data_IF_832826556125
#
_entry.id   IF_832826556125
#
_cell.length_a   1.000
_cell.length_b   1.000
_cell.length_c   1.000
_cell.angle_alpha   90.00
_cell.angle_beta   90.00
_cell.angle_gamma   90.00
#
_symmetry.space_group_name_H-M   'P 1'
#
loop_
_entity.id
_entity.type
_entity.pdbx_description
1 polymer ?
#
# COMPACT_ATOMS: atom_id res chain seq x y z
N UNK A 1 -22.54 -11.24 11.22
CA UNK A 1 -20.82 -10.95 11.31
C UNK A 1 -20.01 -12.02 12.29
N UNK A 2 -21.03 -11.43 13.78
CA UNK A 2 -20.01 -11.86 14.71
C UNK A 2 -20.91 -11.02 15.99
N UNK A 3 -20.10 -11.58 17.10
CA UNK A 3 -20.55 -10.67 18.48
C UNK A 3 -19.56 -9.23 18.33
N UNK A 4 -19.92 -7.89 18.83
CA UNK A 4 -19.13 -6.70 18.18
C UNK A 4 -17.95 -6.87 19.61
N UNK A 5 -17.02 -6.62 19.65
CA UNK A 5 -15.50 -6.76 20.39
C UNK A 5 -15.23 -5.18 20.71
N UNK A 6 -15.08 -4.56 20.01
CA UNK A 6 -15.12 -3.48 19.81
C UNK A 6 -16.01 -1.95 19.22
N UNK A 7 -16.16 -0.79 19.54
CA UNK A 7 -17.29 0.11 18.81
C UNK A 7 -16.16 1.24 18.06
N UNK A 8 -15.15 0.90 17.94
CA UNK A 8 -14.16 2.09 17.90
C UNK A 8 -12.68 1.08 16.67
N UNK A 9 -13.04 1.44 15.83
CA UNK A 9 -11.88 0.34 14.58
C UNK A 9 -10.98 1.20 14.37
N UNK A 10 -9.47 0.62 14.31
CA UNK A 10 -8.10 1.31 14.21
C UNK A 10 -8.42 1.95 12.36
N UNK A 11 -8.05 2.66 12.03
CA UNK A 11 -8.20 3.20 10.47
C UNK A 11 -7.13 4.25 10.48
N UNK A 12 -6.15 3.62 8.92
CA UNK A 12 -4.98 4.05 8.58
C UNK A 12 -5.52 5.13 6.85
N UNK A 13 -4.59 5.87 6.85
CA UNK A 13 -4.62 6.81 5.49
C UNK A 13 -3.68 5.53 4.72
N UNK A 14 -3.98 5.91 3.22
CA UNK A 14 -3.37 4.93 2.36
C UNK A 14 -3.42 5.67 1.60
N UNK A 15 -1.23 6.23 0.57
CA UNK A 15 -1.18 6.21 -0.45
C UNK A 15 -0.44 5.32 -0.94
N UNK A 16 -0.51 6.28 -2.44
CA UNK A 16 1.02 5.83 -3.40
C UNK A 16 2.30 6.20 -3.03
N UNK A 17 3.12 5.90 -3.89
CA UNK A 17 4.61 6.40 -3.47
C UNK A 17 4.35 7.92 -4.27
N UNK A 18 5.14 8.81 -3.81
CA UNK A 18 4.92 10.00 -4.84
C UNK A 18 6.03 10.45 -3.95
N UNK A 19 6.92 12.32 -4.81
CA UNK A 19 7.68 12.54 -3.90
C UNK A 19 8.07 12.70 -2.36
N UNK A 20 9.07 13.09 -2.51
CA UNK A 20 9.03 13.06 -0.98
C UNK A 20 8.75 14.71 -0.32
N UNK A 21 8.32 15.27 -0.73
CA UNK A 21 7.69 16.66 -0.70
C UNK A 21 5.79 16.12 -0.52
N UNK A 22 5.67 15.59 -1.90
CA UNK A 22 4.01 15.32 -1.81
C UNK A 22 3.76 13.80 -0.73
N UNK A 23 4.90 13.28 -0.30
CA UNK A 23 4.71 12.28 0.98
C UNK A 23 4.60 13.24 2.42
N UNK A 24 5.15 14.42 2.24
CA UNK A 24 5.15 15.19 3.40
C UNK A 24 3.75 15.76 3.70
N UNK A 25 3.19 16.10 2.77
CA UNK A 25 2.01 16.90 2.49
C UNK A 25 0.84 15.49 2.68
N UNK A 26 0.60 14.79 2.40
CA UNK A 26 -0.37 13.95 2.45
C UNK A 26 0.09 13.46 3.85
N UNK A 27 1.14 13.41 4.57
CA UNK A 27 0.94 13.19 6.10
C UNK A 27 0.18 14.28 6.55
N UNK A 28 0.54 15.59 6.25
CA UNK A 28 0.06 16.70 6.68
C UNK A 28 -1.54 16.50 6.97
N UNK A 29 -1.95 16.23 5.57
CA UNK A 29 -3.36 15.86 5.34
C UNK A 29 -4.41 14.78 5.87
N UNK A 30 -3.11 13.74 5.89
CA UNK A 30 -3.89 12.39 6.67
C UNK A 30 -4.08 12.70 8.37
N UNK A 31 -3.07 13.48 9.26
CA UNK A 31 -3.11 13.94 10.24
C UNK A 31 -4.54 14.93 10.45
N UNK A 32 -4.45 15.91 9.86
CA UNK A 32 -5.55 16.99 10.19
C UNK A 32 -7.12 16.55 9.72
N UNK A 33 -7.12 15.31 8.97
CA UNK A 33 -7.99 14.30 9.13
C UNK A 33 -8.45 13.72 10.72
N UNK A 34 -7.84 13.69 10.97
CA UNK A 34 -7.63 12.74 12.23
C UNK A 34 -7.06 11.33 12.09
N UNK A 35 -6.51 10.71 11.31
CA UNK A 35 -5.35 9.45 11.07
C UNK A 35 -4.23 9.84 11.71
N UNK A 36 -3.83 8.91 12.24
CA UNK A 36 -2.63 8.53 13.35
C UNK A 36 -1.76 7.44 12.49
N UNK A 37 -2.55 6.44 11.29
CA UNK A 37 -1.59 5.47 10.50
C UNK A 37 -1.56 6.10 9.36
N UNK A 38 -0.66 5.60 8.62
CA UNK A 38 -0.27 5.77 7.18
C UNK A 38 0.38 4.39 6.72
N UNK A 39 -0.25 4.08 5.39
CA UNK A 39 0.34 3.38 4.47
C UNK A 39 1.14 3.69 3.01
N UNK A 40 1.71 3.48 2.77
CA UNK A 40 2.54 3.96 1.47
C UNK A 40 3.26 2.54 1.00
N UNK A 41 3.01 2.85 -0.56
CA UNK A 41 3.65 2.13 -1.32
C UNK A 41 4.84 2.50 -1.43
N UNK A 42 6.13 1.56 -1.21
CA UNK A 42 7.47 1.67 -1.79
C UNK A 42 7.46 1.50 -2.74
N UNK A 43 8.25 1.71 -3.87
CA UNK A 43 8.13 1.74 -5.14
C UNK A 43 10.10 2.17 -5.51
N UNK A 44 10.69 1.16 -6.02
CA UNK A 44 11.93 0.98 -7.07
C UNK A 44 12.64 2.00 -7.11
N UNK A 45 12.12 3.18 -8.15
CA UNK A 45 12.55 4.38 -8.64
C UNK A 45 11.99 5.45 -7.12
N UNK A 46 12.35 5.36 -6.73
CA UNK A 46 12.17 6.40 -4.94
C UNK A 46 12.79 6.06 -4.16
N UNK A 47 13.46 7.11 -3.30
CA UNK A 47 14.12 6.65 -2.14
C UNK A 47 13.43 7.06 -0.93
N UNK A 48 13.27 5.52 -0.29
CA UNK A 48 12.49 5.46 0.50
C UNK A 48 12.67 5.84 1.99
N UNK A 49 14.29 6.11 2.11
CA UNK A 49 14.67 6.74 3.19
C UNK A 49 14.57 8.10 3.31
N UNK A 50 14.66 9.02 2.05
CA UNK A 50 14.46 10.61 2.23
C UNK A 50 12.81 10.53 2.21
N UNK A 51 11.84 9.62 1.68
CA UNK A 51 11.14 9.87 1.82
C UNK A 51 10.07 9.63 3.00
N UNK A 52 11.20 8.64 4.01
CA UNK A 52 10.56 8.37 5.51
C UNK A 52 10.68 9.72 6.28
N UNK A 53 12.02 10.44 6.07
CA UNK A 53 12.96 11.59 6.71
C UNK A 53 11.90 12.87 6.48
N UNK A 54 11.24 13.26 5.24
CA UNK A 54 10.26 13.83 4.82
C UNK A 54 9.18 13.80 5.72
N UNK A 55 8.69 12.51 6.04
CA UNK A 55 7.01 12.20 6.41
C UNK A 55 7.09 12.19 8.25
N UNK A 56 8.73 12.05 8.24
CA UNK A 56 9.11 12.35 9.82
C UNK A 56 8.55 13.32 10.26
N UNK A 57 9.46 14.66 9.26
CA UNK A 57 9.86 16.00 9.68
C UNK A 57 7.55 16.65 9.60
N UNK A 58 7.42 16.29 8.78
CA UNK A 58 5.86 16.63 8.49
C UNK A 58 4.87 16.08 9.91
N UNK A 59 5.23 15.26 10.24
CA UNK A 59 4.00 14.63 11.12
C UNK A 59 3.80 14.81 12.65
N UNK A 60 3.03 15.03 13.28
CA UNK A 60 2.73 14.77 14.32
C UNK A 60 3.03 13.79 15.48
N UNK A 61 4.10 13.77 16.36
CA UNK A 61 4.73 12.87 17.38
C UNK A 61 4.21 11.46 17.90
N UNK A 62 2.22 11.20 17.49
CA UNK A 62 1.62 10.40 17.87
C UNK A 62 1.18 9.26 16.48
N UNK A 63 2.04 9.90 15.20
CA UNK A 63 1.70 9.53 13.90
C UNK A 63 2.82 7.97 13.83
N UNK A 64 2.48 7.43 13.03
CA UNK A 64 3.23 6.36 12.38
C UNK A 64 2.80 5.83 10.65
N UNK A 65 3.97 5.64 10.24
CA UNK A 65 4.02 5.07 8.98
C UNK A 65 4.28 3.42 8.41
N UNK A 66 3.91 3.12 7.62
CA UNK A 66 4.00 2.00 7.04
C UNK A 66 4.65 1.91 5.71
N UNK A 67 5.33 1.13 5.03
CA UNK A 67 5.82 1.06 3.73
C UNK A 67 5.28 -0.60 3.24
N UNK A 68 4.99 -0.28 1.97
CA UNK A 68 4.68 -2.25 1.58
C UNK A 68 5.32 -1.82 0.18
N UNK A 69 6.23 -2.43 0.61
CA UNK A 69 7.38 -2.79 -0.66
C UNK A 69 6.68 -3.83 -1.77
N UNK A 70 5.82 -4.62 -1.47
CA UNK A 70 5.31 -5.86 -2.33
C UNK A 70 6.34 -6.55 -3.26
N UNK A 71 7.33 -7.39 -2.36
CA UNK A 71 8.91 -7.52 -2.60
C UNK A 71 9.62 -7.23 -3.40
N UNK A 72 9.81 -5.80 -3.30
CA UNK A 72 10.25 -5.08 -4.40
C UNK A 72 11.76 -4.85 -3.98
N UNK A 73 12.12 -5.36 -2.69
CA UNK A 73 13.93 -5.40 -2.50
C UNK A 73 14.37 -6.60 -2.79
N UNK A 74 13.63 -7.46 -3.30
CA UNK A 74 13.79 -9.00 -3.92
C UNK A 74 14.63 -9.82 -3.28
N UNK A 75 15.41 -9.69 -2.11
CA UNK A 75 16.17 -10.34 -1.43
C UNK A 75 16.85 -9.79 -0.42
N UNK A 76 17.54 -10.69 0.34
CA UNK A 76 18.04 -10.42 1.34
C UNK A 76 19.04 -8.84 1.98
N UNK A 77 19.67 -9.18 0.63
CA UNK A 77 21.09 -8.53 0.51
C UNK A 77 20.61 -7.36 0.24
N UNK A 78 19.47 -6.87 -0.61
CA UNK A 78 19.45 -5.84 -1.17
C UNK A 78 18.16 -5.14 -0.25
N UNK A 79 17.83 -5.65 0.38
CA UNK A 79 16.60 -5.21 1.37
C UNK A 79 17.80 -5.09 2.83
N UNK A 80 18.39 -5.69 3.68
CA UNK A 80 18.90 -4.90 4.75
C UNK A 80 19.78 -3.90 5.00
N UNK A 81 20.72 -3.28 3.59
CA UNK A 81 21.01 -1.87 3.56
C UNK A 81 20.09 -0.89 3.67
N UNK A 82 18.84 -0.96 3.05
CA UNK A 82 17.83 0.12 3.04
C UNK A 82 16.59 0.08 4.69
N UNK A 83 16.45 -1.44 5.05
CA UNK A 83 15.58 -2.05 5.88
C UNK A 83 16.40 -0.96 7.61
N UNK A 84 17.46 -1.17 7.68
CA UNK A 84 18.69 -0.51 9.01
C UNK A 84 18.66 1.08 8.52
N UNK A 85 18.20 1.69 7.33
CA UNK A 85 18.34 3.06 7.31
C UNK A 85 16.99 3.20 8.00
N UNK A 86 15.90 2.65 7.23
CA UNK A 86 14.78 3.04 8.09
C UNK A 86 13.93 2.83 9.58
N UNK A 87 15.03 1.91 9.80
CA UNK A 87 14.73 1.54 11.38
C UNK A 87 15.52 2.64 12.17
N UNK A 88 16.27 3.24 11.86
CA UNK A 88 16.58 4.55 12.12
C UNK A 88 16.01 5.78 12.51
N UNK A 89 14.70 5.72 11.61
CA UNK A 89 13.76 6.85 11.52
C UNK A 89 12.12 6.55 12.45
N UNK A 90 12.07 6.89 13.48
CA UNK A 90 11.09 6.88 14.34
C UNK A 90 10.05 6.37 13.95
N UNK A 91 9.31 7.20 13.12
CA UNK A 91 7.69 7.05 12.43
C UNK A 91 7.74 5.83 11.91
N UNK A 92 8.73 5.51 11.34
CA UNK A 92 8.39 3.84 10.71
C UNK A 92 8.24 2.74 11.56
N UNK A 93 6.94 2.01 11.60
CA UNK A 93 6.46 1.57 12.24
C UNK A 93 5.95 -0.50 11.52
N UNK A 94 6.02 -0.05 10.60
CA UNK A 94 5.63 -1.04 9.37
C UNK A 94 6.47 -1.18 8.39
N UNK A 95 6.65 -2.58 8.00
CA UNK A 95 7.01 -2.94 6.77
C UNK A 95 6.22 -4.05 5.95
N UNK A 96 5.48 -4.30 5.18
CA UNK A 96 4.43 -5.12 4.74
C UNK A 96 5.68 -5.74 3.35
N UNK A 97 5.62 -6.76 2.84
CA UNK A 97 6.04 -7.46 2.14
C UNK A 97 7.62 -7.22 1.49
N UNK A 98 8.70 -6.95 1.99
CA UNK A 98 9.70 -6.30 2.16
C UNK A 98 10.49 -7.46 0.61
N UNK A 99 10.18 -8.70 1.01
CA UNK A 99 10.57 -9.48 -0.25
C UNK A 99 9.54 -10.60 -0.78
N UNK A 100 9.78 -11.33 -1.95
CA UNK A 100 8.60 -12.16 -2.12
C UNK A 100 8.70 -13.22 -1.03
N UNK A 101 7.40 -13.51 -0.72
CA UNK A 101 7.41 -14.54 0.65
C UNK A 101 7.58 -15.55 0.39
N UNK A 102 8.08 -16.40 -0.96
CA UNK A 102 8.20 -17.93 -0.87
C UNK A 102 9.71 -18.05 -0.50
N UNK A 103 10.29 -16.89 -0.49
CA UNK A 103 11.88 -16.61 0.39
C UNK A 103 11.59 -16.69 2.11
N UNK A 104 11.34 -18.16 2.32
CA UNK A 104 11.22 -18.07 3.96
C UNK A 104 12.33 -17.90 4.10
N UNK A 105 13.02 -18.47 4.14
CA UNK A 105 14.67 -17.98 4.68
C UNK A 105 15.19 -16.97 5.18
N UNK A 106 14.82 -16.54 3.56
CA UNK A 106 15.18 -14.92 3.81
C UNK A 106 13.95 -13.71 4.59
N UNK A 107 12.91 -14.27 4.72
CA UNK A 107 11.90 -13.51 5.60
C UNK A 107 12.67 -13.79 6.97
N UNK A 108 12.88 -14.65 7.20
CA UNK A 108 13.55 -15.36 8.89
C UNK A 108 14.65 -14.72 9.35
N UNK A 109 15.65 -14.48 8.09
CA UNK A 109 16.84 -13.99 8.29
C UNK A 109 16.26 -12.40 8.42
N UNK A 110 16.05 -11.47 7.27
CA UNK A 110 15.78 -10.31 7.66
C UNK A 110 15.06 -10.30 9.18
N UNK A 111 13.92 -11.07 9.87
CA UNK A 111 13.17 -10.74 10.69
C UNK A 111 13.97 -10.73 12.24
N UNK A 112 15.13 -11.58 11.96
CA UNK A 112 16.01 -11.96 12.56
C UNK A 112 17.37 -10.62 12.82
N UNK A 113 17.29 -9.97 11.47
CA UNK A 113 18.37 -8.58 11.57
C UNK A 113 17.56 -7.03 11.99
N UNK A 114 16.39 -7.11 11.66
CA UNK A 114 15.41 -5.91 11.40
C UNK A 114 14.51 -5.72 12.80
N UNK A 115 14.48 -4.66 13.16
CA UNK A 115 13.20 -4.80 14.51
C UNK A 115 12.36 -4.14 13.86
N UNK A 116 12.18 -3.58 12.96
CA UNK A 116 10.89 -2.86 12.47
C UNK A 116 9.75 -4.25 12.51
N UNK A 117 8.33 -4.24 12.43
CA UNK A 117 7.87 -5.12 12.31
C UNK A 117 7.05 -5.44 10.81
N UNK A 118 7.27 -6.70 10.94
CA UNK A 118 6.67 -7.31 9.18
C UNK A 118 5.42 -7.81 9.08
N UNK A 119 4.63 -7.13 7.51
CA UNK A 119 3.52 -7.71 7.53
C UNK A 119 3.48 -8.18 5.99
N UNK A 120 2.59 -9.64 5.97
CA UNK A 120 2.83 -10.51 5.32
C UNK A 120 1.00 -10.11 4.60
N UNK A 121 1.05 -9.88 3.30
CA UNK A 121 0.03 -9.84 2.99
C UNK A 121 -0.91 -11.08 2.37
N UNK A 122 -2.39 -10.95 1.98
CA UNK A 122 -3.00 -11.91 1.75
C UNK A 122 -3.38 -13.18 2.53
N UNK A 123 -3.42 -13.70 3.45
CA UNK A 123 -3.59 -14.47 4.10
C UNK A 123 -5.09 -15.34 4.71
N UNK A 124 -4.97 -16.24 3.43
CA UNK A 124 -5.52 -17.22 3.73
C UNK A 124 -5.67 -18.05 4.86
N UNK A 125 -6.96 -18.67 5.27
CA UNK A 125 -6.99 -19.79 6.18
C UNK A 125 -7.76 -20.86 6.30
N UNK A 126 -8.80 -21.24 5.85
CA UNK A 126 -9.82 -21.48 4.73
C UNK A 126 -9.17 -21.99 3.41
N UNK A 127 -9.14 -22.90 2.94
CA UNK A 127 -8.84 -23.75 1.49
C UNK A 127 -9.66 -24.39 1.13
N UNK A 128 -10.28 -23.99 0.24
CA UNK A 128 -11.58 -24.84 -0.66
C UNK A 128 -10.81 -25.59 -1.85
N UNK A 129 -10.36 -26.42 -1.36
CA UNK A 129 -9.44 -27.16 -2.21
C UNK A 129 -7.74 -27.05 -2.55
N UNK A 130 -7.47 -28.51 -3.09
CA UNK A 130 -6.31 -28.50 -3.56
C UNK A 130 -5.89 -27.24 -4.04
N UNK A 131 -4.93 -26.36 -4.42
CA UNK A 131 -4.56 -25.24 -5.33
C UNK A 131 -3.07 -25.71 -5.65
N UNK A 132 -3.04 -25.11 -6.93
CA UNK A 132 -1.41 -25.77 -7.47
C UNK A 132 -1.15 -24.84 -7.87
N UNK A 133 -1.67 -22.92 -7.23
CA UNK A 133 -1.01 -21.72 -7.76
C UNK A 133 0.17 -21.49 -7.15
N UNK A 134 1.08 -20.96 -7.76
CA UNK A 134 1.56 -20.37 -6.65
C UNK A 134 1.77 -18.55 -6.30
N UNK A 135 0.61 -18.35 -6.61
CA UNK A 135 -0.05 -16.44 -6.41
C UNK A 135 -0.86 -17.40 -5.06
N UNK A 136 -1.41 -17.85 -4.32
CA UNK A 136 -1.91 -18.43 -2.88
C UNK A 136 -1.72 -19.50 -2.74
N UNK A 137 -1.58 -19.27 -1.29
CA UNK A 137 -1.06 -18.81 0.09
C UNK A 137 -0.02 -19.36 0.34
N UNK A 138 1.37 -18.89 0.71
CA UNK A 138 1.77 -19.02 1.80
C UNK A 138 2.26 -19.71 2.80
N UNK A 139 2.10 -21.07 2.28
CA UNK A 139 2.40 -22.66 3.06
C UNK A 139 3.94 -22.68 4.49
N UNK A 140 4.78 -21.78 3.68
CA UNK A 140 5.98 -21.83 4.72
C UNK A 140 6.47 -20.38 5.83
N UNK A 141 5.53 -19.61 5.41
CA UNK A 141 5.78 -18.34 6.91
C UNK A 141 4.92 -18.92 7.47
N UNK A 142 5.26 -19.16 9.11
CA UNK A 142 4.84 -19.14 10.58
C UNK A 142 4.24 -18.38 11.02
N UNK A 143 3.32 -18.09 11.99
CA UNK A 143 3.68 -16.88 13.56
C UNK A 143 4.70 -17.02 13.99
N UNK A 144 5.31 -15.53 14.08
CA UNK A 144 6.96 -15.63 14.67
C UNK A 144 8.09 -15.70 13.17
N UNK A 145 7.71 -15.89 12.23
CA UNK A 145 8.58 -15.81 11.12
C UNK A 145 7.57 -14.05 10.94
N UNK A 146 6.78 -13.08 10.69
CA UNK A 146 6.11 -12.49 10.70
C UNK A 146 5.20 -11.37 11.96
N UNK A 147 5.15 -9.87 12.30
CA UNK A 147 4.62 -9.70 12.81
C UNK A 147 2.93 -9.19 13.21
N UNK A 148 2.66 -9.13 11.96
CA UNK A 148 1.16 -8.65 11.43
C UNK A 148 0.75 -9.33 10.32
N UNK A 149 -1.13 -9.59 9.87
CA UNK A 149 -0.84 -10.41 8.53
C UNK A 149 -2.27 -9.30 8.15
N UNK A 150 -2.28 -9.09 6.65
CA UNK A 150 -3.09 -8.36 6.16
C UNK A 150 -4.63 -9.17 5.69
N UNK A 151 -5.67 -8.88 6.38
CA UNK A 151 -6.88 -9.62 5.61
C UNK A 151 -7.79 -8.76 4.62
N UNK A 152 -7.18 -8.91 3.22
CA UNK A 152 -7.23 -7.88 1.84
C UNK A 152 -8.12 -8.51 1.03
N UNK A 153 -9.53 -8.31 1.01
CA UNK A 153 -10.71 -8.55 0.22
C UNK A 153 -11.07 -10.26 0.51
N UNK A 154 -10.84 -10.70 0.73
CA UNK A 154 -11.15 -11.77 1.09
C UNK A 154 -12.57 -11.86 1.27
N UNK A 155 -13.34 -13.23 1.40
CA UNK A 155 -14.87 -13.26 1.80
C UNK A 155 -14.93 -13.11 3.53
N UNK A 156 -16.27 -12.89 3.69
CA UNK A 156 -16.75 -13.34 4.68
C UNK A 156 -16.24 -14.31 5.95
N UNK A 157 -16.00 -15.82 5.33
CA UNK A 157 -16.00 -17.03 5.66
C UNK A 157 -15.02 -16.77 5.97
N UNK A 158 -13.73 -16.88 5.42
CA UNK A 158 -12.06 -16.67 5.68
C UNK A 158 -11.87 -15.41 6.30
N UNK A 159 -12.33 -14.71 6.25
CA UNK A 159 -12.34 -13.41 7.20
C UNK A 159 -12.36 -13.68 9.02
N UNK A 160 -13.44 -14.47 8.94
CA UNK A 160 -13.93 -14.81 10.38
C UNK A 160 -12.99 -15.98 11.08
N UNK A 161 -12.44 -17.01 10.06
CA UNK A 161 -12.07 -18.07 10.02
C UNK A 161 -10.03 -17.21 10.91
N UNK A 162 -9.45 -16.48 9.70
CA UNK A 162 -8.78 -15.98 10.02
C UNK A 162 -8.41 -14.53 11.21
N UNK A 163 -9.39 -14.26 11.88
CA UNK A 163 -9.93 -13.87 12.97
C UNK A 163 -9.42 -14.87 14.25
N UNK A 164 -10.10 -15.86 14.24
CA UNK A 164 -9.89 -16.63 15.39
C UNK A 164 -8.23 -17.25 14.97
N UNK A 165 -8.16 -17.56 14.15
CA UNK A 165 -6.80 -18.27 14.22
C UNK A 165 -5.13 -17.58 14.75
N UNK A 166 -5.55 -16.39 14.18
CA UNK A 166 -4.74 -15.24 14.32
C UNK A 166 -5.13 -14.59 15.83
N UNK A 167 -6.03 -14.18 16.78
CA UNK A 167 -6.44 -14.30 17.50
C UNK A 167 -5.53 -15.73 18.66
N UNK A 168 -5.50 -16.72 17.90
CA UNK A 168 -4.85 -18.15 18.82
C UNK A 168 -3.15 -18.26 18.58
N UNK A 169 -2.99 -17.72 17.57
CA UNK A 169 -1.62 -17.00 17.10
C UNK A 169 -0.87 -15.65 18.18
N UNK A 170 -2.21 -15.24 18.78
CA UNK A 170 -1.62 -13.42 19.23
C UNK A 170 -1.06 -12.78 18.10
N UNK A 171 -1.50 -12.69 16.71
CA UNK A 171 -1.02 -11.85 15.53
C UNK A 171 -2.09 -10.93 15.18
N UNK A 172 -1.33 -9.64 15.39
CA UNK A 172 -2.31 -8.43 14.85
C UNK A 172 -2.93 -8.63 13.33
N UNK A 173 -4.02 -7.87 13.05
CA UNK A 173 -4.64 -8.07 12.39
C UNK A 173 -4.80 -6.69 11.34
N UNK A 174 -4.02 -6.34 9.91
CA UNK A 174 -4.22 -5.20 9.16
C UNK A 174 -5.26 -5.56 8.48
N UNK A 175 -6.68 -4.72 8.07
CA UNK A 175 -7.93 -4.69 7.35
C UNK A 175 -7.20 -3.83 5.97
N UNK A 176 -7.93 -4.55 4.97
CA UNK A 176 -7.47 -3.89 3.69
C UNK A 176 -8.78 -4.46 2.34
N UNK A 177 -9.56 -3.13 2.65
CA UNK A 177 -10.73 -3.18 1.43
C UNK A 177 -10.71 -2.06 1.07
N UNK A 178 -10.43 -2.07 -0.28
CA UNK A 178 -10.40 -0.66 -1.06
C UNK A 178 -11.59 -0.71 -2.09
N UNK A 179 -12.40 0.79 -1.47
CA UNK A 179 -13.40 1.59 -2.38
C UNK A 179 -13.51 2.46 -1.21
N UNK A 180 -15.45 2.42 -1.66
CA UNK A 180 -16.38 3.45 -1.09
C UNK A 180 -16.51 3.78 -0.16
N UNK A 181 -17.05 4.97 0.50
CA UNK A 181 -17.75 4.29 1.81
C UNK A 181 -18.83 3.60 2.53
N UNK A 182 -19.30 2.93 1.44
CA UNK A 182 -19.62 1.64 1.29
C UNK A 182 -18.69 0.50 2.10
N UNK A 183 -17.23 0.79 1.46
CA UNK A 183 -16.58 -0.13 1.82
C UNK A 183 -15.80 -0.15 3.15
N UNK A 184 -15.99 1.27 3.08
CA UNK A 184 -15.31 1.75 4.45
C UNK A 184 -15.76 1.28 5.79
N UNK A 185 -17.47 1.58 5.57
CA UNK A 185 -18.66 0.91 6.10
C UNK A 185 -18.13 -0.51 6.54
N UNK A 186 -18.70 -1.24 5.77
CA UNK A 186 -18.23 -2.78 5.47
C UNK A 186 -16.50 -2.99 6.22
N UNK A 187 -15.50 -2.44 6.02
CA UNK A 187 -14.30 -2.70 6.88
C UNK A 187 -14.35 -2.18 8.24
N UNK A 188 -15.36 -1.45 8.66
CA UNK A 188 -15.57 -0.89 9.84
C UNK A 188 -16.55 -2.24 10.40
N UNK A 189 -17.33 -3.01 10.27
CA UNK A 189 -18.24 -4.24 10.58
C UNK A 189 -16.96 -4.78 10.82
N UNK A 190 -16.77 -5.47 9.72
CA UNK A 190 -15.25 -6.60 9.98
C UNK A 190 -14.26 -6.05 11.18
N UNK A 191 -13.71 -5.28 11.38
CA UNK A 191 -12.99 -4.99 12.06
C UNK A 191 -13.48 -4.40 14.11
N UNK A 192 -14.86 -4.26 13.86
CA UNK A 192 -15.93 -4.53 14.95
C UNK A 192 -15.88 -5.77 15.92
N UNK A 193 -15.55 -6.89 14.83
CA UNK A 193 -16.14 -8.40 15.36
C UNK A 193 -14.69 -9.07 15.49
N UNK A 194 -13.63 -9.02 14.34
CA UNK A 194 -12.31 -9.39 14.35
C UNK A 194 -11.03 -8.99 15.75
N UNK A 195 -11.36 -10.01 16.35
CA UNK A 195 -10.74 -10.22 17.57
C UNK A 195 -9.60 -9.48 17.75
N UNK A 196 -8.36 -9.36 16.71
CA UNK A 196 -7.26 -9.00 16.46
C UNK A 196 -6.88 -7.93 15.52
N UNK A 197 -8.35 -7.16 14.53
CA UNK A 197 -8.06 -6.32 13.87
C UNK A 197 -7.37 -5.00 14.66
N UNK A 198 -5.80 -4.78 14.93
CA UNK A 198 -5.90 -3.79 16.00
C UNK A 198 -4.79 -3.11 15.09
N UNK A 199 -3.93 -3.22 14.05
CA UNK A 199 -3.27 -2.36 12.75
C UNK A 199 -4.24 -1.52 12.64
N UNK A 200 -3.67 0.08 11.73
CA UNK A 200 -4.50 0.64 11.03
C UNK A 200 -4.89 0.39 10.14
N UNK A 201 -6.60 -0.18 9.58
CA UNK A 201 -7.00 -0.95 8.58
C UNK A 201 -7.22 0.35 7.42
N UNK A 202 -6.78 -0.29 6.43
CA UNK A 202 -6.74 0.92 5.14
C UNK A 202 -7.88 0.91 3.78
N UNK A 203 -8.93 1.64 3.59
CA UNK A 203 -9.99 1.61 2.62
C UNK A 203 -9.87 2.30 1.01
N UNK A 204 -8.56 3.28 1.94
CA UNK A 204 -8.61 4.44 0.11
C UNK A 204 -9.75 4.80 -0.01
N UNK A 205 -10.87 5.05 0.65
CA UNK A 205 -12.14 5.63 0.46
C UNK A 205 -11.88 7.41 0.30
N UNK A 206 -10.54 7.89 0.88
CA UNK A 206 -10.73 9.24 0.36
C UNK A 206 -10.04 9.86 -0.92
N UNK A 207 -9.65 8.78 -1.65
CA UNK A 207 -9.19 8.41 -2.97
C UNK A 207 -10.14 8.55 -4.02
N UNK A 208 -11.18 8.52 -3.50
CA UNK A 208 -12.59 8.22 -4.38
C UNK A 208 -13.33 9.83 -4.30
N UNK A 209 -13.24 10.42 -5.48
CA UNK A 209 -13.95 12.01 -5.44
C UNK A 209 -15.52 11.74 -5.16
N UNK A 210 -16.20 11.16 -4.92
CA UNK A 210 -17.66 10.41 -4.17
C UNK A 210 -17.60 9.08 -3.23
N UNK A 211 -17.82 9.30 -2.27
CA UNK A 211 -18.13 8.51 -1.19
C UNK A 211 -19.05 7.14 -1.52
N UNK A 212 -20.09 7.15 -2.36
CA UNK A 212 -21.51 6.54 -2.45
C UNK A 212 -22.39 6.75 -0.99
N UNK A 213 -22.10 7.62 0.00
CA UNK A 213 -22.54 7.65 0.85
C UNK A 213 -23.41 8.88 1.28
N UNK A 214 -24.23 9.24 1.93
CA UNK A 214 -25.18 10.57 2.34
C UNK A 214 -24.13 11.23 3.73
N UNK A 215 -23.70 10.32 4.54
CA UNK A 215 -22.49 10.76 5.21
C UNK A 215 -21.40 10.34 5.43
N UNK A 216 -20.48 11.03 5.36
CA UNK A 216 -19.10 10.43 5.32
C UNK A 216 -18.89 10.17 6.25
N UNK A 217 -17.96 9.10 6.53
CA UNK A 217 -17.05 8.88 7.74
C UNK A 217 -16.24 9.69 8.37
N UNK A 218 -15.81 9.62 9.41
CA UNK A 218 -15.30 10.69 10.79
C UNK A 218 -14.34 9.98 11.32
N UNK A 219 -13.33 10.27 10.57
CA UNK A 219 -12.10 9.57 11.93
C UNK A 219 -11.80 10.57 13.00
N UNK A 220 -11.09 9.61 14.35
CA UNK A 220 -10.75 10.61 15.32
C UNK A 220 -9.92 9.82 15.79
N UNK A 221 -8.94 10.77 15.85
CA UNK A 221 -7.41 10.03 16.47
C UNK A 221 -7.44 8.28 15.70
N UNK A 222 -7.24 8.42 14.61
CA UNK A 222 -7.52 7.12 14.07
C UNK A 222 -8.22 6.01 14.20
N UNK A 223 -9.08 6.58 14.46
CA UNK A 223 -10.37 5.10 14.64
C UNK A 223 -11.18 5.79 13.64
N UNK A 224 -12.47 5.25 13.90
CA UNK A 224 -13.72 5.35 13.28
C UNK A 224 -14.63 4.20 13.84
N UNK A 225 -15.76 5.35 14.41
CA UNK A 225 -16.67 4.84 14.99
C UNK A 225 -17.61 3.84 14.19
N UNK A 226 -18.20 2.77 14.48
CA UNK A 226 -18.59 1.41 14.05
C UNK A 226 -20.23 2.25 14.17
N UNK A 227 -20.41 2.17 12.67
CA UNK A 227 -22.13 2.66 12.03
C UNK A 227 -23.31 2.07 12.86
N UNK A 228 -24.57 2.56 13.49
CA UNK A 228 -25.19 1.61 14.16
C UNK A 228 -26.64 1.37 13.42
N UNK A 229 -26.52 1.87 12.13
CA UNK A 229 -27.86 1.86 11.88
C UNK A 229 -28.32 0.12 10.98
N UNK A 230 -28.91 -0.66 10.24
CA UNK A 230 -29.22 -1.47 9.73
C UNK A 230 -28.12 -1.75 8.76
N UNK A 231 -28.03 -3.14 8.54
CA UNK A 231 -27.07 -3.29 7.39
C UNK A 231 -25.37 -3.09 8.00
N UNK A 232 -24.97 -2.75 6.82
CA UNK A 232 -23.57 -1.70 7.27
C UNK A 232 -23.79 -0.61 7.82
N UNK A 233 -25.01 -0.25 8.09
CA UNK A 233 -25.09 1.39 8.84
C UNK A 233 -24.44 2.91 8.35
N UNK A 234 -24.77 2.66 7.11
CA UNK A 234 -24.82 3.76 6.34
C UNK A 234 -25.81 3.73 4.80
N UNK A 235 -25.92 5.23 4.76
CA UNK A 235 -27.30 5.18 3.91
C UNK A 235 -26.59 5.60 2.39
N UNK A 236 -27.43 5.09 1.18
CA UNK A 236 -26.70 5.51 -0.33
C UNK A 236 -26.90 6.43 -0.50
N UNK A 237 -25.90 7.38 -1.70
CA UNK A 237 -26.24 8.82 -1.73
C UNK A 237 -26.66 7.92 -3.59
N UNK A 238 -28.09 7.99 -3.71
CA UNK A 238 -28.52 7.19 -4.91
C UNK A 238 -28.29 8.20 -5.83
N UNK A 239 -27.80 10.02 -5.94
CA UNK A 239 -28.04 10.92 -6.54
C UNK A 239 -26.55 10.63 -7.17
N UNK A 240 -25.55 10.66 -5.61
CA UNK A 240 -23.94 9.88 -6.84
C UNK A 240 -24.12 8.90 -7.93
N UNK A 241 -24.76 7.78 -7.12
CA UNK A 241 -24.83 6.64 -8.23
C UNK A 241 -25.16 6.48 -9.24
N UNK A 242 -26.27 7.63 -9.36
CA UNK A 242 -27.01 7.98 -10.54
C UNK A 242 -26.03 8.36 -11.81
N UNK A 243 -25.32 9.27 -11.19
CA UNK A 243 -24.62 10.33 -12.19
C UNK A 243 -23.46 9.38 -12.54
N UNK A 244 -23.11 8.79 -11.67
CA UNK A 244 -21.31 8.17 -11.75
C UNK A 244 -22.07 6.70 -13.09
N UNK A 245 -22.66 6.32 -13.13
CA UNK A 245 -23.67 4.71 -13.60
C UNK A 245 -22.96 5.31 -15.17
N UNK A 246 -23.22 6.46 -15.80
CA UNK A 246 -22.93 7.05 -17.21
C UNK A 246 -22.34 7.50 -17.34
N UNK A 247 -21.38 7.87 -16.44
CA UNK A 247 -20.30 9.19 -16.65
C UNK A 247 -18.55 7.98 -17.32
N UNK A 248 -18.45 8.46 -18.18
CA UNK A 248 -17.22 7.96 -19.26
C UNK A 248 -16.23 8.37 -18.25
N UNK A 249 -15.34 7.73 -18.49
CA UNK A 249 -13.82 7.17 -18.07
C UNK A 249 -13.31 8.77 -18.53
N UNK A 250 -12.15 9.25 -18.01
CA UNK A 250 -11.31 10.23 -18.66
C UNK A 250 -10.43 10.10 -19.56
N UNK A 251 -10.54 10.79 -20.45
CA UNK A 251 -9.12 10.72 -21.68
C UNK A 251 -8.03 10.99 -20.71
N UNK A 252 -6.89 10.41 -20.74
CA UNK A 252 -5.74 10.28 -20.63
C UNK A 252 -4.71 11.22 -21.40
N UNK A 253 -4.19 12.14 -21.34
CA UNK A 253 -2.92 12.36 -21.97
C UNK A 253 -1.92 10.87 -22.44
N UNK A 254 -1.11 11.25 -23.59
CA UNK A 254 -0.04 10.50 -23.48
C UNK A 254 1.16 11.22 -22.49
N UNK A 255 1.42 9.91 -21.81
CA UNK A 255 2.71 9.97 -21.10
C UNK A 255 3.72 9.13 -21.18
N UNK A 256 5.10 9.10 -20.62
CA UNK A 256 5.92 8.18 -20.59
C UNK A 256 6.75 8.53 -19.00
N UNK A 257 7.04 7.66 -17.85
CA UNK A 257 7.80 8.06 -16.75
C UNK A 257 9.15 7.62 -17.11
N UNK A 258 9.90 8.78 -16.14
CA UNK A 258 11.69 8.93 -16.25
C UNK A 258 12.36 8.42 -15.12
N UNK A 259 13.08 7.90 -15.14
CA UNK A 259 13.80 7.70 -13.85
C UNK A 259 14.90 8.28 -13.96
N UNK A 260 15.48 9.36 -12.82
CA UNK A 260 16.55 10.12 -12.77
C UNK A 260 17.68 9.35 -12.07
N UNK A 261 18.40 8.48 -12.35
CA UNK A 261 19.64 7.84 -11.49
C UNK A 261 20.31 8.86 -10.75
N UNK A 262 21.27 8.03 -9.75
CA UNK A 262 22.21 9.12 -8.88
C UNK A 262 23.12 9.35 -10.29
N UNK A 263 23.53 10.68 -10.28
CA UNK A 263 24.65 11.11 -11.14
C UNK A 263 23.78 11.86 -12.15
N UNK A 264 22.72 11.91 -12.26
CA UNK A 264 21.69 12.63 -13.43
C UNK A 264 21.48 11.54 -14.76
N UNK A 265 21.53 10.36 -14.93
CA UNK A 265 21.11 9.40 -15.59
C UNK A 265 19.56 9.11 -15.62
N UNK A 266 19.37 9.98 -17.48
CA UNK A 266 17.71 9.52 -17.05
C UNK A 266 17.22 8.64 -17.72
N UNK A 267 16.47 7.47 -17.55
CA UNK A 267 16.45 6.33 -18.15
C UNK A 267 14.56 6.42 -18.22
N UNK A 268 14.08 6.16 -19.77
CA UNK A 268 12.79 6.27 -19.91
C UNK A 268 12.04 4.74 -20.20
N UNK A 269 10.83 5.59 -19.53
CA UNK A 269 10.17 3.69 -19.79
C UNK A 269 8.78 4.30 -19.82
N UNK A 270 8.13 2.77 -20.88
CA UNK A 270 6.54 3.25 -21.06
C UNK A 270 5.68 3.36 -19.82
N UNK A 271 6.01 3.64 -19.01
CA UNK A 271 5.17 3.90 -17.62
C UNK A 271 5.66 3.17 -16.28
N UNK A 272 4.99 3.85 -15.03
CA UNK A 272 5.86 3.12 -14.01
C UNK A 272 5.27 1.55 -13.44
N UNK A 273 4.21 1.20 -14.36
CA UNK A 273 4.16 -0.93 -14.37
C UNK A 273 5.95 -1.09 -14.96
N UNK A 274 6.05 -0.69 -15.87
CA UNK A 274 7.41 -1.50 -16.65
C UNK A 274 8.56 -1.46 -15.86
N UNK A 275 8.82 -0.32 -15.35
CA UNK A 275 9.69 0.50 -14.73
C UNK A 275 9.81 -0.57 -13.64
N UNK A 276 8.96 -0.56 -12.78
CA UNK A 276 8.92 -1.47 -11.39
C UNK A 276 9.14 -3.09 -11.89
N UNK A 277 8.60 -3.50 -12.71
CA UNK A 277 8.61 -4.65 -13.33
C UNK A 277 10.04 -4.79 -13.66
N UNK A 278 10.98 -4.03 -14.06
CA UNK A 278 11.94 -4.46 -14.74
C UNK A 278 13.47 -4.32 -13.82
N UNK A 279 12.77 -3.24 -13.01
CA UNK A 279 13.57 -2.96 -11.69
C UNK A 279 14.13 -4.52 -10.71
N UNK A 280 12.72 -4.60 -11.04
CA UNK A 280 12.33 -6.24 -9.53
C UNK A 280 13.47 -7.61 -10.60
N UNK A 281 13.84 -7.07 -12.00
CA UNK A 281 14.80 -7.86 -12.55
C UNK A 281 15.94 -7.70 -12.75
N UNK A 282 16.36 -6.72 -11.95
CA UNK A 282 17.50 -6.06 -12.12
C UNK A 282 18.01 -4.76 -13.12
N UNK A 283 17.27 -4.68 -13.45
CA UNK A 283 17.70 -3.40 -14.16
C UNK A 283 17.60 -2.13 -13.80
N UNK A 284 18.50 -1.71 -13.94
CA UNK A 284 18.81 -0.20 -12.91
C UNK A 284 19.10 -0.45 -11.10
N UNK A 285 19.56 0.21 -10.42
CA UNK A 285 19.78 0.41 -8.99
C UNK A 285 18.39 0.99 -8.16
N UNK A 286 17.42 -0.41 -7.76
CA UNK A 286 16.16 0.08 -7.48
C UNK A 286 16.58 0.63 -5.78
N UNK A 287 15.50 1.57 -5.58
CA UNK A 287 15.84 2.21 -3.88
C UNK A 287 17.17 3.18 -3.81
N UNK A 288 18.05 3.68 -5.23
CA UNK A 288 19.28 4.50 -5.00
C UNK A 288 19.19 5.47 -4.34
N UNK A 289 20.02 5.71 -3.67
CA UNK A 289 19.91 7.15 -2.77
C UNK A 289 19.21 8.63 -4.19
N UNK A 290 18.58 9.11 -3.53
CA UNK A 290 18.53 10.34 -4.84
C UNK A 290 17.79 9.86 -5.96
N UNK A 291 17.51 8.83 -6.51
CA UNK A 291 16.76 8.31 -6.93
C UNK A 291 15.41 9.33 -7.66
N UNK A 292 14.58 9.76 -8.28
CA UNK A 292 13.56 10.82 -8.66
C UNK A 292 12.59 9.89 -9.95
N UNK A 293 11.76 10.15 -9.95
CA UNK A 293 10.31 10.17 -10.61
C UNK A 293 9.93 11.57 -11.40
N UNK A 294 9.29 11.20 -12.57
CA UNK A 294 8.93 12.37 -13.37
C UNK A 294 7.87 11.45 -14.29
N UNK A 295 6.64 12.00 -14.29
CA UNK A 295 5.59 11.53 -15.56
C UNK A 295 5.86 12.82 -16.57
N UNK A 296 6.25 12.26 -17.11
CA UNK A 296 6.28 13.30 -18.90
C UNK A 296 5.16 13.39 -19.73
N UNK A 297 4.36 14.42 -19.33
CA UNK A 297 2.62 13.97 -20.50
C UNK A 297 3.48 14.73 -21.88
N UNK A 298 2.46 14.91 -22.59
CA UNK A 298 2.87 14.94 -24.06
C UNK A 298 2.67 16.52 -24.22
N UNK A 299 3.77 16.99 -24.62
CA UNK A 299 3.75 18.62 -25.01
C UNK A 299 4.12 19.02 -26.01
N UNK A 300 3.54 18.05 -26.73
CA UNK A 300 3.31 18.24 -28.40
C UNK A 300 4.81 18.41 -29.23
N UNK A 301 5.97 17.85 -28.50
CA UNK A 301 7.39 18.05 -29.20
C UNK A 301 7.38 17.16 -29.91
N UNK A 302 8.54 17.30 -30.85
CA UNK A 302 8.77 16.07 -31.57
C UNK A 302 9.80 14.85 -30.86
N UNK A 303 10.62 15.68 -30.10
CA UNK A 303 11.46 14.80 -29.31
C UNK A 303 10.48 13.92 -28.23
N UNK A 304 9.54 14.31 -27.90
CA UNK A 304 8.46 13.40 -26.80
C UNK A 304 7.85 12.68 -27.90
N UNK A 305 7.23 12.94 -28.91
CA UNK A 305 6.76 11.82 -29.82
C UNK A 305 7.26 11.15 -30.56
N UNK A 306 8.87 11.20 -30.59
CA UNK A 306 9.57 9.98 -31.05
C UNK A 306 10.41 9.40 -29.98
N UNK A 307 10.13 9.63 -28.53
CA UNK A 307 10.41 8.70 -27.28
C UNK A 307 9.42 7.85 -26.96
N UNK A 308 8.22 8.46 -26.93
CA UNK A 308 7.08 7.91 -26.79
C UNK A 308 6.68 6.50 -27.99
N UNK A 309 7.02 6.65 -29.41
CA UNK A 309 7.03 5.91 -30.15
C UNK A 309 8.02 4.93 -30.14
N UNK A 310 8.86 4.95 -29.60
CA UNK A 310 9.98 4.32 -29.29
C UNK A 310 9.72 3.24 -28.39
N UNK A 311 8.82 3.82 -27.63
CA UNK A 311 8.56 3.12 -26.05
C UNK A 311 7.59 2.16 -25.99
N UNK A 312 6.36 2.47 -27.53
CA UNK A 312 5.38 1.76 -27.98
C UNK A 312 6.25 0.52 -28.38
N UNK A 313 7.21 0.44 -29.35
CA UNK A 313 7.76 -0.96 -30.12
C UNK A 313 8.88 -1.49 -28.71
N UNK A 314 9.56 -1.07 -28.11
CA UNK A 314 10.68 -2.02 -27.00
C UNK A 314 9.48 -1.91 -25.98
N UNK A 315 10.25 -3.06 -25.65
CA UNK A 315 10.67 -3.74 -23.90
C UNK A 315 11.35 -3.52 -23.13
N UNK A 316 11.99 -2.54 -23.22
CA UNK A 316 13.08 -2.27 -22.15
C UNK A 316 12.96 -0.88 -22.06
N UNK A 317 13.99 -0.36 -21.29
CA UNK A 317 13.55 1.87 -21.07
C UNK A 317 14.80 2.12 -22.13
N UNK A 318 14.61 2.97 -22.53
CA UNK A 318 15.57 4.01 -23.06
C UNK A 318 16.40 4.41 -22.52
N UNK A 319 17.54 4.59 -22.79
CA UNK A 319 19.05 5.41 -21.88
C UNK A 319 20.11 5.96 -22.59
N UNK A 320 19.93 6.04 -23.95
CA UNK A 320 20.98 6.77 -25.13
C UNK A 320 20.56 7.67 -25.22
N UNK A 321 21.12 8.96 -25.27
CA UNK A 321 21.08 10.47 -26.04
C UNK A 321 20.02 10.40 -27.21
N UNK A 322 19.66 10.99 -27.93
CA UNK A 322 18.68 11.47 -28.62
C UNK A 322 19.08 12.93 -29.17
#
# INVERSE_FOLDING_TARGET
MGQQVRPWVSMGWWMPCMSPEDSAAEVQEAAGRGYRGLKCKARAFYDVVEQAQAMQEAAPPDFRIEFDFNGSLINVEKALPILRELEKIPIVKGVEEPMFAYDIEGWRRLHQEIRIPFYLHGVGTIFDGASRQPSGPWLGLRAGDFDGALCSHENIRNAIAASWAFKAANTPILLQYVGTGITAAFACQMGAVMHTATLPGVTASHTYEADMITEPHTIQRGFMKVPEGPGLGVELDEDAVQRYRSMLGPDWPRYYSVVTLPGGVEHYYRNLQQAENLMKQGVDDAFAPGIRLEEREDDGSETFDRIWKRLQEEEWPVWEEI
#
